data_IF_723231515496
#
_entry.id   IF_723231515496
#
_cell.length_a   1.000
_cell.length_b   1.000
_cell.length_c   1.000
_cell.angle_alpha   90.00
_cell.angle_beta   90.00
_cell.angle_gamma   90.00
#
_symmetry.space_group_name_H-M   'P 1'
#
loop_
_entity.id
_entity.type
_entity.pdbx_description
1 polymer ?
#
# COMPACT_ATOMS: atom_id res chain seq x y z
N UNK A 1 -15.52 4.23 -14.27
CA UNK A 1 -14.44 4.46 -13.86
C UNK A 1 -13.80 3.35 -12.46
N UNK A 2 -12.66 3.10 -12.65
CA UNK A 2 -11.98 2.14 -11.29
C UNK A 2 -12.01 2.26 -9.83
N UNK A 3 -11.82 1.43 -9.08
CA UNK A 3 -12.24 1.53 -7.83
C UNK A 3 -10.71 0.99 -7.05
N UNK A 4 -10.02 1.99 -7.01
CA UNK A 4 -8.97 1.82 -6.50
C UNK A 4 -9.20 2.62 -5.05
N UNK A 5 -9.66 2.15 -3.96
CA UNK A 5 -9.74 2.75 -2.69
C UNK A 5 -7.94 2.65 -2.53
N UNK A 6 -7.74 3.98 -1.26
CA UNK A 6 -6.61 4.29 0.05
C UNK A 6 -6.50 3.49 0.88
N UNK A 7 -6.15 3.04 1.76
CA UNK A 7 -5.61 1.55 2.93
C UNK A 7 -5.08 2.61 3.95
N UNK A 8 -5.12 3.22 4.65
CA UNK A 8 -4.10 3.80 5.61
C UNK A 8 -3.95 3.27 7.29
N UNK A 9 -3.03 2.17 7.18
CA UNK A 9 -2.37 1.35 7.77
C UNK A 9 -1.90 1.57 9.27
N UNK A 10 -2.25 1.49 10.66
CA UNK A 10 -2.39 2.45 11.72
C UNK A 10 -2.51 1.50 12.62
N UNK A 11 -1.59 2.07 13.73
CA UNK A 11 -1.71 1.23 15.20
C UNK A 11 -1.90 2.43 16.28
N UNK A 12 -1.05 2.71 16.95
CA UNK A 12 -1.03 3.51 18.09
C UNK A 12 0.05 4.81 17.76
N UNK A 13 -0.01 5.77 16.33
CA UNK A 13 0.97 6.69 16.36
C UNK A 13 0.32 7.47 15.64
N UNK A 14 -0.59 8.65 16.54
CA UNK A 14 -1.87 9.62 15.80
C UNK A 14 -0.64 10.63 15.41
N UNK A 15 0.38 11.14 15.40
CA UNK A 15 0.88 11.88 14.45
C UNK A 15 1.87 11.60 13.44
N UNK A 16 1.91 10.55 13.07
CA UNK A 16 1.84 9.89 12.25
C UNK A 16 0.96 9.83 11.26
N UNK A 17 -0.29 9.17 11.50
CA UNK A 17 -1.51 9.46 10.86
C UNK A 17 -1.58 10.38 10.54
N UNK A 18 -1.81 11.16 11.18
CA UNK A 18 -1.79 12.66 11.11
C UNK A 18 -0.77 13.08 9.77
N UNK A 19 0.64 13.45 9.86
CA UNK A 19 1.27 13.22 8.69
C UNK A 19 0.69 12.70 7.23
N UNK A 20 0.40 11.60 7.34
CA UNK A 20 0.17 10.79 6.12
C UNK A 20 -1.15 11.61 5.39
N UNK A 21 -1.83 11.45 6.43
CA UNK A 21 -3.76 12.50 6.48
C UNK A 21 -3.48 13.47 5.30
N UNK A 22 -2.83 14.88 6.37
CA UNK A 22 -2.22 15.81 5.66
C UNK A 22 -1.51 15.40 4.11
N UNK A 23 -0.56 14.60 3.86
CA UNK A 23 -0.31 14.62 2.67
C UNK A 23 -1.22 14.26 1.59
N UNK A 24 -1.90 13.45 1.93
CA UNK A 24 -2.87 12.86 1.23
C UNK A 24 -3.79 13.52 0.92
N UNK A 25 -4.86 14.67 1.69
CA UNK A 25 -5.54 15.51 1.52
C UNK A 25 -4.83 16.63 0.33
N UNK A 26 -3.56 16.97 0.63
CA UNK A 26 -2.73 17.70 -0.64
C UNK A 26 -2.63 17.03 -2.28
N UNK A 27 -2.86 15.47 -2.27
CA UNK A 27 -2.74 14.93 -3.52
C UNK A 27 -3.84 15.42 -4.29
N UNK A 28 -3.77 15.41 -5.72
CA UNK A 28 -4.32 15.88 -6.66
C UNK A 28 -5.42 14.21 -7.19
N UNK A 29 -6.76 14.29 -7.59
CA UNK A 29 -7.59 13.51 -7.80
C UNK A 29 -8.21 13.93 -8.89
N UNK A 30 -8.44 13.07 -10.01
CA UNK A 30 -9.32 13.58 -11.03
C UNK A 30 -10.76 13.03 -10.50
N UNK A 31 -10.77 11.99 -9.62
CA UNK A 31 -11.99 11.44 -9.80
C UNK A 31 -11.93 10.71 -8.14
N UNK A 32 -13.24 10.80 -7.59
CA UNK A 32 -13.35 10.41 -6.04
C UNK A 32 -13.09 8.93 -5.90
N UNK A 33 -12.10 8.95 -5.01
CA UNK A 33 -11.53 7.83 -4.09
C UNK A 33 -11.94 7.81 -2.93
N UNK A 34 -12.14 6.44 -2.72
CA UNK A 34 -12.50 6.12 -1.00
C UNK A 34 -10.91 6.10 -0.32
N UNK A 35 -11.30 6.95 0.56
CA UNK A 35 -10.03 6.37 1.79
C UNK A 35 -11.03 5.63 3.01
N UNK A 36 -9.76 4.76 3.25
CA UNK A 36 -10.22 3.97 4.56
C UNK A 36 -8.41 3.68 5.78
N UNK A 37 -9.34 3.75 6.99
CA UNK A 37 -8.48 4.19 7.99
C UNK A 37 -8.73 3.23 8.62
N UNK A 38 -7.52 1.80 8.73
CA UNK A 38 -7.32 0.64 9.47
C UNK A 38 -7.00 0.97 10.65
N UNK A 39 -7.21 0.76 12.03
CA UNK A 39 -6.22 0.58 12.86
C UNK A 39 -6.67 -0.85 13.50
N UNK A 40 -5.75 -0.92 14.07
CA UNK A 40 -5.12 -2.69 14.84
C UNK A 40 -5.43 -2.70 16.15
N UNK A 41 -5.92 -3.19 17.07
CA UNK A 41 -5.81 -3.40 18.39
C UNK A 41 -6.19 -2.11 19.01
N UNK A 42 -7.08 -1.71 18.55
CA UNK A 42 -7.99 -0.86 19.09
C UNK A 42 -7.41 0.83 18.85
N UNK A 43 -6.61 0.83 18.70
CA UNK A 43 -5.45 1.89 18.37
C UNK A 43 -5.44 2.53 19.93
N UNK A 44 -4.50 3.84 20.13
CA UNK A 44 -5.09 4.64 21.16
C UNK A 44 -6.38 5.62 20.95
N UNK A 45 -6.50 6.32 22.37
CA UNK A 45 -7.53 7.66 21.93
C UNK A 45 -7.69 8.33 21.21
N UNK A 46 -5.73 8.63 20.84
CA UNK A 46 -5.30 9.86 19.85
C UNK A 46 -5.51 9.24 18.32
N UNK A 47 -5.30 8.16 17.98
CA UNK A 47 -5.54 7.81 16.68
C UNK A 47 -6.84 7.78 16.09
N UNK A 48 -7.74 7.12 17.07
CA UNK A 48 -9.30 7.27 17.12
C UNK A 48 -9.84 8.05 17.09
N UNK A 49 -9.16 9.05 17.61
CA UNK A 49 -10.06 10.47 17.67
C UNK A 49 -9.83 11.46 16.36
N UNK A 50 -8.54 11.36 16.03
CA UNK A 50 -7.89 11.43 14.82
C UNK A 50 -8.83 11.17 13.39
N UNK A 51 -8.45 9.50 13.59
CA UNK A 51 -9.27 9.01 12.27
C UNK A 51 -10.42 9.50 12.22
N UNK A 52 -11.75 9.60 13.17
CA UNK A 52 -12.78 9.83 13.31
C UNK A 52 -12.92 11.50 13.00
N UNK A 53 -12.03 12.64 12.96
CA UNK A 53 -12.17 14.09 13.32
C UNK A 53 -11.97 14.34 11.77
N UNK A 54 -10.82 13.68 11.24
CA UNK A 54 -10.98 13.90 9.81
C UNK A 54 -11.56 14.09 8.83
N UNK A 55 -11.68 15.43 7.69
CA UNK A 55 -12.63 15.33 7.10
C UNK A 55 -11.86 14.51 5.58
N UNK A 56 -12.43 13.74 5.00
CA UNK A 56 -11.59 13.24 3.70
C UNK A 56 -12.78 14.06 2.72
N UNK A 57 -12.16 15.51 1.95
CA UNK A 57 -12.76 16.14 0.90
C UNK A 57 -12.98 15.29 -0.75
N UNK A 58 -12.06 14.32 -0.88
CA UNK A 58 -11.68 13.63 -2.21
C UNK A 58 -12.56 12.37 -2.59
N UNK A 59 -13.61 12.09 -1.71
CA UNK A 59 -14.45 11.15 -1.77
C UNK A 59 -15.15 9.99 -0.74
N UNK A 60 -14.95 9.41 -0.73
CA UNK A 60 -15.70 8.71 0.94
C UNK A 60 -14.50 8.31 2.02
N UNK A 61 -15.02 8.53 3.18
CA UNK A 61 -13.90 8.11 4.36
C UNK A 61 -14.71 7.06 4.92
N UNK A 62 -14.03 5.81 4.99
CA UNK A 62 -14.45 4.23 6.23
C UNK A 62 -12.89 4.25 7.08
N UNK A 63 -13.61 4.01 8.25
CA UNK A 63 -12.58 3.62 9.50
C UNK A 63 -13.11 2.23 10.10
N UNK A 64 -12.16 1.42 9.97
CA UNK A 64 -11.84 0.01 10.60
C UNK A 64 -11.51 0.14 11.86
N UNK A 65 -11.82 -0.49 12.60
CA UNK A 65 -10.90 -0.76 14.13
C UNK A 65 -11.19 -1.84 14.20
N UNK A 66 -10.08 -2.69 14.35
CA UNK A 66 -9.69 -3.88 15.25
C UNK A 66 -9.52 -3.97 16.76
N UNK A 67 -10.42 -4.52 17.36
CA UNK A 67 -10.68 -4.52 19.11
C UNK A 67 -8.78 -5.20 19.24
N UNK A 68 -8.59 -6.60 18.77
CA UNK A 68 -7.74 -7.06 18.78
C UNK A 68 -6.69 -7.05 18.04
N UNK A 69 -5.45 -6.69 18.46
CA UNK A 69 -4.26 -6.99 17.66
C UNK A 69 -4.05 -8.14 17.25
N UNK A 70 -3.61 -7.75 15.86
CA UNK A 70 -3.61 -8.89 14.62
C UNK A 70 -2.10 -9.05 14.58
N UNK A 71 -1.76 -7.63 14.74
CA UNK A 71 -0.05 -8.05 14.36
C UNK A 71 -0.03 -7.59 12.99
N UNK A 72 1.35 -7.34 12.44
CA UNK A 72 1.61 -6.64 10.89
C UNK A 72 1.30 -7.84 10.20
N UNK A 73 1.75 -8.77 10.23
CA UNK A 73 1.12 -9.92 9.09
C UNK A 73 0.07 -9.43 8.98
N UNK A 74 -1.19 -10.29 9.53
CA UNK A 74 -2.81 -10.58 9.64
C UNK A 74 -3.32 -9.18 9.17
N UNK A 75 -2.54 -7.90 9.85
CA UNK A 75 -3.28 -6.57 9.55
C UNK A 75 -3.21 -6.06 7.67
N UNK A 76 -2.17 -6.34 7.63
CA UNK A 76 -1.72 -5.98 6.37
C UNK A 76 -2.37 -6.86 5.13
N UNK A 77 -2.48 -8.41 5.38
CA UNK A 77 -3.40 -9.15 4.48
C UNK A 77 -4.61 -8.91 4.79
N UNK A 78 -5.42 -8.46 5.69
CA UNK A 78 -6.76 -7.94 5.91
C UNK A 78 -7.01 -6.57 5.20
N UNK A 79 -6.15 -5.67 5.17
CA UNK A 79 -5.72 -4.57 4.10
C UNK A 79 -5.89 -4.77 3.05
N UNK A 80 -4.88 -5.80 2.44
CA UNK A 80 -4.84 -5.69 1.44
C UNK A 80 -6.47 -6.55 0.58
N UNK A 81 -7.18 -7.06 1.30
CA UNK A 81 -8.56 -7.98 0.77
C UNK A 81 -9.20 -7.11 0.62
N UNK A 82 -8.96 -6.05 1.07
CA UNK A 82 -10.19 -4.54 0.39
C UNK A 82 -9.69 -4.96 -1.01
N UNK A 83 -8.89 -5.49 -1.63
CA UNK A 83 -8.50 -5.48 -3.59
C UNK A 83 -9.82 -5.92 -3.99
N UNK A 84 -10.21 -7.16 -3.06
CA UNK A 84 -11.44 -8.20 -3.61
C UNK A 84 -13.03 -7.87 -3.72
N UNK A 85 -12.74 -6.91 -3.14
CA UNK A 85 -14.49 -5.80 -3.14
C UNK A 85 -14.24 -5.01 -4.31
N UNK A 86 -13.12 -4.70 -4.84
CA UNK A 86 -12.59 -3.16 -5.73
C UNK A 86 -11.98 -3.68 -7.04
N UNK A 87 -11.09 -2.89 -7.40
CA UNK A 87 -10.60 -3.03 -8.94
C UNK A 87 -8.84 -3.09 -8.39
N UNK A 88 -8.40 -2.63 -7.28
CA UNK A 88 -7.28 -2.60 -6.74
C UNK A 88 -7.18 -2.00 -5.27
N UNK A 89 -5.99 -1.95 -4.49
CA UNK A 89 -5.98 -0.97 -3.73
C UNK A 89 -4.43 -0.37 -3.52
N UNK A 90 -4.60 0.63 -2.96
CA UNK A 90 -3.47 1.16 -2.46
C UNK A 90 -3.45 1.30 -0.73
N UNK A 91 -1.98 0.65 -0.58
CA UNK A 91 -1.74 0.68 1.35
C UNK A 91 -0.58 1.27 1.38
N UNK A 92 -0.90 2.17 2.15
CA UNK A 92 0.04 3.28 3.18
C UNK A 92 0.13 2.96 4.30
N UNK A 93 1.08 2.74 5.24
CA UNK A 93 1.80 2.41 6.28
C UNK A 93 1.39 4.08 7.10
N UNK A 94 1.46 4.22 8.24
CA UNK A 94 1.16 5.71 8.62
C UNK A 94 2.24 6.26 8.75
N UNK A 95 3.39 6.24 8.72
CA UNK A 95 4.84 6.68 8.13
C UNK A 95 5.32 7.16 6.96
N UNK A 96 4.48 6.96 6.53
CA UNK A 96 4.42 7.49 4.74
C UNK A 96 4.23 8.68 4.64
N UNK A 97 4.64 9.50 3.39
CA UNK A 97 4.37 11.12 3.35
C UNK A 97 4.44 10.47 1.53
N UNK A 98 3.20 10.79 1.25
CA UNK A 98 2.56 11.35 -0.74
C UNK A 98 2.73 12.02 -1.12
N UNK A 99 3.53 12.12 -2.74
CA UNK A 99 3.56 12.90 -3.92
C UNK A 99 2.46 13.49 -3.65
N UNK A 100 2.68 14.52 -4.09
CA UNK A 100 1.10 15.40 -4.65
C UNK A 100 0.20 14.25 -6.00
N UNK A 101 1.13 13.81 -6.70
CA UNK A 101 0.92 12.97 -8.02
C UNK A 101 0.96 11.54 -8.14
N UNK A 102 1.26 10.93 -6.73
CA UNK A 102 1.09 9.74 -6.77
C UNK A 102 -0.05 8.48 -7.15
N UNK A 103 -1.45 8.99 -6.78
CA UNK A 103 -2.52 9.06 -7.36
C UNK A 103 -2.68 8.65 -8.98
N UNK A 104 -2.36 9.72 -9.87
CA UNK A 104 -1.81 9.95 -11.07
C UNK A 104 -0.78 8.72 -11.67
N UNK A 105 0.02 8.51 -11.20
CA UNK A 105 1.30 7.38 -11.12
C UNK A 105 0.17 6.09 -10.93
N UNK A 106 -0.64 6.09 -10.01
CA UNK A 106 -1.01 4.49 -10.13
C UNK A 106 -2.28 4.17 -10.62
N UNK A 107 -2.94 5.66 -11.62
CA UNK A 107 -3.95 5.14 -12.45
C UNK A 107 -3.10 5.31 -14.24
N UNK A 108 -1.86 5.53 -14.44
CA UNK A 108 -1.11 5.36 -15.45
C UNK A 108 -0.77 4.01 -16.29
N UNK A 109 0.34 3.76 -14.19
CA UNK A 109 0.79 2.41 -13.89
C UNK A 109 -0.62 1.55 -14.26
N UNK A 110 -1.70 1.57 -13.96
CA UNK A 110 -2.86 0.35 -13.96
C UNK A 110 -3.16 0.19 -15.32
N UNK A 111 -3.43 1.46 -16.38
CA UNK A 111 -3.33 1.69 -17.90
C UNK A 111 -2.92 1.06 -18.58
N UNK A 112 -1.37 1.08 -18.24
CA UNK A 112 -0.29 0.75 -18.98
C UNK A 112 -0.03 -1.07 -19.12
N UNK A 113 0.04 -1.49 -18.07
CA UNK A 113 0.39 -2.56 -17.22
C UNK A 113 -0.71 -3.99 -17.13
N UNK A 114 -2.11 -3.46 -16.75
CA UNK A 114 -2.95 -4.00 -16.47
C UNK A 114 -3.13 -5.49 -17.29
N UNK A 115 -2.75 -6.25 -17.95
CA UNK A 115 -2.42 -6.49 -19.12
C UNK A 115 -1.52 -7.34 -18.84
N UNK A 116 -0.49 -7.08 -18.57
CA UNK A 116 1.26 -7.65 -18.03
C UNK A 116 1.16 -8.67 -17.44
N UNK A 117 1.09 -9.93 -16.89
CA UNK A 117 1.07 -10.79 -16.23
C UNK A 117 2.26 -10.76 -15.78
N UNK A 118 3.16 -10.53 -16.07
CA UNK A 118 4.43 -10.91 -15.36
C UNK A 118 4.68 -9.82 -14.14
N UNK A 119 3.82 -8.75 -13.59
CA UNK A 119 3.65 -7.51 -12.87
C UNK A 119 2.99 -8.27 -11.48
N UNK A 120 3.96 -8.12 -10.60
CA UNK A 120 3.51 -8.97 -9.15
C UNK A 120 2.71 -7.78 -8.55
N UNK A 121 3.27 -6.16 -9.10
CA UNK A 121 2.10 -5.22 -8.23
C UNK A 121 3.27 -3.99 -8.67
N UNK A 122 2.59 -2.86 -7.73
CA UNK A 122 3.30 -1.47 -8.14
C UNK A 122 3.81 -0.59 -6.87
N UNK A 123 5.02 -0.32 -6.89
CA UNK A 123 5.51 0.47 -5.66
C UNK A 123 5.44 1.95 -6.02
N UNK A 124 4.81 2.87 -4.93
CA UNK A 124 4.58 3.92 -4.93
C UNK A 124 6.14 4.78 -4.69
N UNK A 125 7.13 3.89 -4.19
CA UNK A 125 8.46 4.50 -3.76
C UNK A 125 9.40 3.80 -4.73
N UNK A 126 10.55 5.09 -5.18
CA UNK A 126 11.43 4.36 -5.63
C UNK A 126 12.54 4.36 -4.95
N UNK A 127 12.98 2.99 -4.80
CA UNK A 127 14.02 2.11 -4.13
C UNK A 127 15.27 3.03 -4.54
N UNK A 128 16.65 3.65 -3.66
CA UNK A 128 17.33 4.15 -3.52
C UNK A 128 18.65 3.31 -2.94
N UNK A 129 18.45 2.15 -2.37
CA UNK A 129 19.06 1.27 -1.40
C UNK A 129 19.19 0.05 -1.47
N UNK A 130 20.59 -0.36 -2.29
CA UNK A 130 20.56 -1.94 -2.32
C UNK A 130 20.73 -2.68 -0.67
N UNK A 131 20.00 -3.33 0.31
CA UNK A 131 20.26 -3.84 1.16
C UNK A 131 21.32 -4.85 0.99
N UNK A 132 21.13 -5.92 -0.22
CA UNK A 132 22.11 -7.06 0.18
C UNK A 132 23.85 -6.34 -0.48
N UNK A 133 23.70 -5.63 -0.78
CA UNK A 133 24.80 -4.82 -1.39
C UNK A 133 25.82 -4.15 -0.47
N UNK A 134 24.60 -3.12 0.05
CA UNK A 134 24.74 -2.45 1.15
C UNK A 134 25.24 -0.61 0.37
N UNK A 135 24.85 -0.44 -0.45
CA UNK A 135 25.23 0.18 -1.65
C UNK A 135 23.97 0.95 -2.47
N UNK A 136 24.29 2.91 -2.32
CA UNK A 136 23.00 3.17 -3.33
C UNK A 136 22.87 2.42 -4.45
N UNK A 137 20.80 2.28 -4.67
CA UNK A 137 20.94 1.79 -5.92
C UNK A 137 20.52 2.99 -6.84
N UNK A 138 21.09 2.93 -7.93
CA UNK A 138 20.52 4.00 -9.02
C UNK A 138 20.33 2.95 -10.02
N UNK A 139 19.33 3.32 -10.52
CA UNK A 139 18.09 3.11 -12.00
C UNK A 139 18.97 3.60 -12.84
N UNK A 140 18.94 2.36 -13.97
CA UNK A 140 19.58 2.99 -15.32
C UNK A 140 19.03 3.95 -16.20
N UNK A 141 19.70 4.86 -16.69
CA UNK A 141 19.12 6.22 -17.10
C UNK A 141 18.59 5.78 -18.69
N UNK A 142 17.05 5.19 -18.70
CA UNK A 142 17.37 4.48 -20.45
C UNK A 142 16.26 5.45 -20.94
N UNK A 143 16.01 6.43 -20.21
CA UNK A 143 14.52 7.59 -20.57
C UNK A 143 13.00 6.66 -20.07
N UNK A 144 12.68 5.37 -19.58
CA UNK A 144 11.53 5.42 -18.86
C UNK A 144 11.68 5.66 -18.07
N UNK A 145 10.42 6.17 -17.43
CA UNK A 145 9.70 6.78 -16.14
C UNK A 145 9.67 5.65 -14.98
N UNK A 146 10.07 4.30 -15.29
CA UNK A 146 9.84 3.34 -14.16
C UNK A 146 10.54 2.25 -14.63
N UNK A 147 11.28 1.50 -13.93
CA UNK A 147 12.25 0.05 -13.85
C UNK A 147 11.74 -0.69 -12.99
N UNK A 148 12.32 -2.29 -13.07
CA UNK A 148 11.17 -3.16 -12.52
C UNK A 148 11.98 -3.97 -11.35
N UNK A 149 12.14 -4.31 -10.38
CA UNK A 149 12.81 -4.80 -9.33
C UNK A 149 11.81 -6.58 -8.89
N UNK A 150 12.68 -7.20 -9.06
CA UNK A 150 11.63 -8.61 -8.05
C UNK A 150 12.06 -8.50 -6.90
N UNK A 151 11.45 -7.82 -6.30
CA UNK A 151 11.51 -7.30 -4.90
C UNK A 151 10.11 -6.79 -4.58
N UNK A 152 9.44 -7.26 -3.41
CA UNK A 152 8.06 -6.81 -2.75
C UNK A 152 8.35 -5.61 -2.35
N UNK A 153 7.99 -3.85 -2.33
CA UNK A 153 8.06 -3.14 -1.94
C UNK A 153 6.98 -3.21 -0.45
N UNK A 154 7.74 -2.35 0.19
CA UNK A 154 6.82 -2.62 1.63
C UNK A 154 6.64 -0.55 1.52
N UNK A 155 6.91 0.28 1.35
CA UNK A 155 6.79 1.35 1.01
C UNK A 155 5.60 1.96 -0.13
N UNK A 156 4.46 2.29 0.22
CA UNK A 156 3.48 2.46 -0.61
C UNK A 156 3.46 1.11 -1.67
N UNK A 157 2.35 0.43 -1.54
CA UNK A 157 2.21 -0.36 -2.62
C UNK A 157 0.78 -0.23 -3.23
N UNK A 158 0.93 -0.74 -4.45
CA UNK A 158 -0.68 -0.78 -5.27
C UNK A 158 -0.57 -2.25 -6.41
N UNK A 159 -2.00 -2.85 -5.58
CA UNK A 159 -2.38 -4.06 -6.19
C UNK A 159 -3.18 -4.23 -6.66
N UNK A 160 -3.44 -4.90 -8.34
CA UNK A 160 -4.27 -5.06 -8.74
C UNK A 160 -5.18 -6.06 -7.51
N UNK A 161 -6.80 -5.92 -7.81
CA UNK A 161 -7.31 -7.71 -7.73
C UNK A 161 -7.14 -8.74 -8.45
N UNK A 162 -6.58 -8.78 -9.43
CA UNK A 162 -6.17 -9.97 -10.03
C UNK A 162 -4.73 -10.59 -9.26
N UNK A 163 -3.78 -9.59 -9.40
CA UNK A 163 -2.19 -9.82 -8.29
C UNK A 163 -2.45 -10.26 -6.92
N UNK A 164 -3.83 -9.41 -6.23
CA UNK A 164 -3.91 -9.91 -5.24
C UNK A 164 -4.63 -11.19 -4.66
N UNK A 165 -5.52 -11.63 -5.73
CA UNK A 165 -6.29 -12.73 -5.76
C UNK A 165 -5.19 -14.34 -6.05
N UNK A 166 -4.02 -14.11 -6.70
CA UNK A 166 -2.56 -14.99 -7.30
C UNK A 166 -1.62 -14.46 -5.69
N UNK A 167 -1.82 -13.74 -5.29
CA UNK A 167 -1.06 -13.67 -3.89
C UNK A 167 -1.41 -14.18 -2.94
N UNK A 168 -3.48 -13.98 -2.77
CA UNK A 168 -3.70 -15.18 -1.79
C UNK A 168 -3.80 -16.53 -2.40
N UNK A 169 -4.12 -16.89 -3.17
CA UNK A 169 -3.99 -18.03 -3.49
C UNK A 169 -2.84 -18.74 -2.84
N UNK A 170 -1.44 -18.35 -3.56
CA UNK A 170 -0.15 -18.76 -3.09
C UNK A 170 0.33 -18.75 -1.50
N UNK A 171 -0.93 -17.85 -1.25
CA UNK A 171 -0.45 -17.27 0.29
C UNK A 171 -1.16 -18.52 1.41
N UNK A 172 -2.53 -18.82 1.10
CA UNK A 172 -3.39 -19.89 1.70
C UNK A 172 -2.46 -21.60 1.77
N UNK A 173 -1.83 -21.33 0.62
CA UNK A 173 -0.87 -22.98 1.04
C UNK A 173 0.44 -22.65 1.10
N UNK A 174 1.15 -21.66 1.25
CA UNK A 174 2.14 -21.37 1.74
C UNK A 174 2.08 -20.67 3.08
N UNK A 175 1.71 -20.09 3.70
CA UNK A 175 2.02 -18.88 4.70
C UNK A 175 2.39 -19.90 5.88
N UNK A 176 2.65 -21.47 6.22
CA UNK A 176 3.15 -22.00 7.09
C UNK A 176 4.66 -22.59 6.35
N UNK A 177 4.79 -22.26 5.33
CA UNK A 177 6.35 -22.46 4.77
C UNK A 177 7.20 -21.74 5.77
N UNK A 178 7.89 -22.95 5.93
CA UNK A 178 9.69 -22.32 6.94
C UNK A 178 10.41 -21.69 5.16
N UNK A 179 10.92 -20.87 5.52
CA UNK A 179 11.95 -20.41 4.63
C UNK A 179 13.36 -20.98 5.10
N UNK A 180 13.00 -21.99 4.20
CA UNK A 180 15.23 -22.42 4.44
C UNK A 180 16.02 -21.70 4.09
N UNK A 181 17.42 -21.55 4.80
CA UNK A 181 18.31 -20.40 4.69
C UNK A 181 19.07 -20.72 3.38
N UNK A 182 18.81 -21.54 2.45
CA UNK A 182 18.91 -21.81 1.15
C UNK A 182 18.04 -21.54 -0.03
N UNK A 183 17.21 -20.76 0.54
CA UNK A 183 16.29 -19.66 -0.62
C UNK A 183 17.67 -18.82 -1.18
N UNK A 184 18.49 -19.13 -2.01
CA UNK A 184 19.36 -17.49 -2.58
C UNK A 184 18.71 -16.57 -3.45
N UNK A 185 18.15 -16.17 -1.91
CA UNK A 185 17.42 -13.97 -2.40
C UNK A 185 18.81 -13.62 -2.96
N UNK A 186 18.86 -13.40 -4.20
CA UNK A 186 20.18 -12.85 -4.71
C UNK A 186 21.00 -11.38 -3.83
#
# INVERSE_FOLDING_TARGET
MRKIPIVVVTYNRAESLKRILVSLAKARYDIEVELIISIDGGGDHGVVKMANEYNWSHGKKRIIIREKNLGLREHMIRCGDIALENDGVVILEDDLYVSPVFYSFVEQALNFYEQDENIGGFSLYAHQFNETAQFPFLQISDNSDIFFLQYASSWGQFYTKKQWIGFREWYNENKDMKLNEDYGMP
#
